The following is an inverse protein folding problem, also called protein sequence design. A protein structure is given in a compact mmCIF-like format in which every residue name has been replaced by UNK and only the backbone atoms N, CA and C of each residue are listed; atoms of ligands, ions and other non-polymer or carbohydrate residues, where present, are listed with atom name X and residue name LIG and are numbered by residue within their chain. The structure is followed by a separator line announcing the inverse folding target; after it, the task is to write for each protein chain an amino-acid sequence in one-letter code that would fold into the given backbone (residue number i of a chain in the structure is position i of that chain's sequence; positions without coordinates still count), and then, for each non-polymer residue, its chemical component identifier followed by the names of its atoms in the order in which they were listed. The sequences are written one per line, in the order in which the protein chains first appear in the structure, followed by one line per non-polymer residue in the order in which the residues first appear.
data_IF_788857392757
#
_entry.id   IF_788857392757
#
_cell.length_a   1.000
_cell.length_b   1.000
_cell.length_c   1.000
_cell.angle_alpha   90.00
_cell.angle_beta   90.00
_cell.angle_gamma   90.00
#
_symmetry.space_group_name_H-M   'P 1'
#
loop_
_entity.id
_entity.type
_entity.pdbx_description
1 polymer ?
#
# COMPACT_ATOMS: atom_id res chain seq x y z
N UNK A 1 3.47 -12.61 -18.60
CA UNK A 1 2.11 -11.93 -17.96
C UNK A 1 1.27 -12.18 -19.12
N UNK A 2 0.01 -12.54 -19.19
CA UNK A 2 -1.10 -12.03 -20.15
C UNK A 2 -2.21 -11.19 -20.12
N UNK A 3 -2.77 -10.10 -21.00
CA UNK A 3 -3.22 -8.79 -20.90
C UNK A 3 -4.45 -8.89 -19.85
N UNK A 4 -5.27 -10.18 -19.36
CA UNK A 4 -5.92 -10.65 -18.41
C UNK A 4 -5.35 -10.27 -17.61
N UNK A 5 -3.89 -10.71 -16.97
CA UNK A 5 -3.56 -10.60 -15.89
C UNK A 5 -3.04 -9.06 -15.66
N UNK A 6 -2.72 -8.52 -16.58
CA UNK A 6 -2.22 -7.04 -16.10
C UNK A 6 -3.76 -6.54 -15.92
N UNK A 7 -4.88 -6.06 -16.88
CA UNK A 7 -6.13 -5.70 -16.32
C UNK A 7 -6.50 -6.14 -14.99
N UNK A 8 -6.26 -7.45 -14.48
CA UNK A 8 -7.09 -7.81 -13.21
C UNK A 8 -6.03 -7.13 -12.25
N UNK A 9 -4.51 -7.09 -12.31
CA UNK A 9 -3.61 -5.64 -11.08
C UNK A 9 -4.57 -4.71 -11.87
N UNK A 10 -4.55 -3.96 -12.38
CA UNK A 10 -4.81 -2.78 -12.78
C UNK A 10 -6.38 -2.08 -12.50
N UNK A 11 -7.43 -3.14 -12.48
CA UNK A 11 -8.53 -3.09 -11.72
C UNK A 11 -8.03 -3.53 -10.12
N UNK A 12 -7.74 -4.08 -9.90
CA UNK A 12 -7.37 -4.83 -8.56
C UNK A 12 -6.81 -3.18 -7.68
N UNK A 13 -5.72 -2.96 -8.47
CA UNK A 13 -5.11 -1.57 -7.88
C UNK A 13 -6.21 -0.13 -7.71
N UNK A 14 -7.23 -0.05 -8.79
CA UNK A 14 -8.10 0.83 -9.13
C UNK A 14 -9.26 0.43 -7.30
N UNK A 15 -9.63 -0.62 -7.22
CA UNK A 15 -10.47 -0.80 -6.21
C UNK A 15 -9.76 -0.74 -4.84
N UNK A 16 -8.35 -1.05 -4.39
CA UNK A 16 -7.77 -0.28 -3.21
C UNK A 16 -8.20 1.11 -3.18
N UNK A 17 -7.94 2.14 -3.94
CA UNK A 17 -8.67 3.20 -3.66
C UNK A 17 -9.63 3.40 -2.88
N UNK A 18 -10.79 2.50 -3.34
CA UNK A 18 -11.95 2.51 -2.80
C UNK A 18 -12.12 1.31 -1.61
N UNK A 19 -11.38 0.39 -1.37
CA UNK A 19 -11.59 -0.42 -0.50
C UNK A 19 -10.60 -0.29 0.91
N UNK A 20 -9.37 0.10 0.08
CA UNK A 20 -8.55 0.46 1.63
C UNK A 20 -7.61 -1.10 1.05
N UNK A 21 -6.14 -1.33 2.00
CA UNK A 21 -5.65 -2.02 1.17
C UNK A 21 -4.32 -1.89 -0.01
N UNK A 22 -3.80 -2.86 -0.22
CA UNK A 22 -2.78 -3.03 -1.06
C UNK A 22 -2.71 -4.11 -2.28
N UNK A 23 -2.25 -4.90 -3.02
CA UNK A 23 -1.85 -5.81 -3.65
C UNK A 23 -0.03 -6.39 -3.77
N UNK A 24 -0.35 -7.34 -2.79
CA UNK A 24 1.07 -8.10 -2.31
C UNK A 24 1.62 -8.95 -3.35
N UNK A 25 2.23 -9.23 -3.74
CA UNK A 25 2.84 -10.67 -4.63
C UNK A 25 3.87 -11.22 -3.63
N UNK A 26 3.71 -12.72 -3.66
CA UNK A 26 4.56 -13.34 -3.04
C UNK A 26 6.17 -13.24 -3.48
N UNK A 27 6.69 -13.22 -4.57
CA UNK A 27 7.65 -12.89 -5.59
C UNK A 27 7.36 -12.43 -6.77
N UNK A 28 7.98 -11.15 -7.27
CA UNK A 28 8.13 -10.37 -8.49
C UNK A 28 9.56 -10.94 -9.21
N UNK A 29 9.42 -11.61 -10.24
CA UNK A 29 10.99 -11.77 -10.85
C UNK A 29 11.40 -11.37 -12.40
N UNK A 30 11.95 -10.64 -12.98
CA UNK A 30 12.17 -9.72 -13.75
C UNK A 30 13.56 -10.46 -14.83
N UNK A 31 13.07 -10.44 -16.13
CA UNK A 31 14.02 -11.09 -17.29
C UNK A 31 15.46 -11.08 -16.87
N UNK A 32 16.21 -10.17 -15.90
CA UNK A 32 17.60 -10.51 -15.40
C UNK A 32 17.91 -11.38 -14.30
N UNK A 33 16.87 -11.82 -14.08
CA UNK A 33 17.17 -13.02 -13.01
C UNK A 33 16.93 -12.33 -11.35
N UNK A 34 16.39 -11.15 -11.34
CA UNK A 34 16.48 -10.30 -10.04
C UNK A 34 15.02 -11.04 -9.68
N UNK A 35 15.05 -10.87 -7.96
CA UNK A 35 13.78 -11.58 -7.62
C UNK A 35 13.55 -10.72 -6.03
N UNK A 36 11.87 -10.74 -6.28
CA UNK A 36 11.91 -9.59 -5.02
C UNK A 36 10.74 -10.32 -4.90
N UNK A 37 10.85 -10.48 -3.28
CA UNK A 37 9.95 -11.11 -2.53
C UNK A 37 8.86 -10.08 -1.97
N UNK A 38 7.61 -10.73 -1.35
CA UNK A 38 6.52 -9.50 -0.19
C UNK A 38 6.55 -8.79 -1.78
N UNK A 39 6.77 -8.11 -2.74
CA UNK A 39 6.89 -7.73 -3.23
C UNK A 39 5.18 -6.61 -3.57
N UNK A 40 5.25 -4.85 -3.30
CA UNK A 40 3.53 -4.28 -2.97
C UNK A 40 3.48 -3.61 -4.55
N UNK A 41 2.84 -4.01 -4.96
CA UNK A 41 2.32 -3.48 -6.79
C UNK A 41 1.89 -2.36 -6.13
N UNK A 42 2.16 -0.92 -6.69
CA UNK A 42 1.82 0.31 -6.36
C UNK A 42 0.99 1.20 -7.26
N UNK A 43 1.70 0.44 -8.36
CA UNK A 43 1.66 1.22 -9.99
C UNK A 43 1.32 0.11 -11.02
N UNK A 44 0.00 -0.01 -11.53
CA UNK A 44 0.65 -0.45 -13.53
C UNK A 44 -0.29 0.56 -14.03
N UNK A 45 1.01 1.05 -15.34
CA UNK A 45 1.03 2.44 -15.77
C UNK A 45 0.23 1.50 -17.72
N UNK A 46 -1.46 2.06 -17.53
CA UNK A 46 -1.79 1.53 -18.57
C UNK A 46 -2.93 3.01 -19.64
N UNK A 47 -2.52 2.82 -21.28
CA UNK A 47 -2.49 4.12 -21.39
C UNK A 47 -3.09 3.66 -23.08
N UNK A 48 -4.18 4.10 -24.03
CA UNK A 48 -3.83 3.89 -25.05
C UNK A 48 -4.15 2.14 -25.67
N UNK A 49 -5.01 1.25 -24.57
CA UNK A 49 -5.01 0.19 -24.50
C UNK A 49 -3.49 -0.93 -24.74
N UNK A 50 -3.05 -0.19 -23.82
CA UNK A 50 -1.53 -0.92 -23.26
C UNK A 50 -1.15 -0.21 -22.53
N UNK A 51 -0.36 -1.69 -21.12
CA UNK A 51 0.45 -1.88 -20.74
C UNK A 51 1.77 -1.90 -20.67
N UNK A 52 2.26 -0.47 -19.95
CA UNK A 52 4.03 -0.19 -20.08
C UNK A 52 4.56 -0.26 -18.84
N UNK A 53 4.20 -0.55 -17.56
CA UNK A 53 5.43 -0.61 -16.61
C UNK A 53 4.42 -1.24 -15.75
N UNK A 54 4.96 -1.64 -14.88
CA UNK A 54 4.86 -1.79 -13.26
C UNK A 54 5.82 -1.07 -12.66
N UNK A 55 5.12 -0.65 -11.67
CA UNK A 55 5.44 0.35 -10.44
C UNK A 55 5.78 -1.18 -8.67
N UNK A 56 6.44 -1.15 -8.54
CA UNK A 56 6.28 -1.84 -6.87
C UNK A 56 7.74 -1.37 -6.07
N UNK A 57 7.18 -1.76 -4.70
CA UNK A 57 8.36 -1.56 -3.52
C UNK A 57 8.88 -2.95 -3.48
N UNK A 58 9.93 -3.28 -3.33
CA UNK A 58 10.81 -4.47 -2.80
C UNK A 58 10.77 -4.73 -1.62
N UNK A 59 11.32 -5.71 -0.70
CA UNK A 59 11.25 -5.67 0.57
C UNK A 59 12.54 -4.90 1.58
N UNK A 60 13.15 -4.26 0.65
CA UNK A 60 14.10 -3.26 1.23
C UNK A 60 13.15 -1.66 1.39
N UNK A 61 12.14 -1.55 0.80
CA UNK A 61 11.96 -0.58 0.52
C UNK A 61 12.03 0.38 -0.51
N UNK A 62 12.58 -0.15 -1.36
CA UNK A 62 13.22 0.38 -2.39
C UNK A 62 12.15 0.34 -3.67
N UNK A 63 11.35 1.86 -4.38
CA UNK A 63 10.72 1.71 -5.39
C UNK A 63 11.13 1.37 -6.68
N UNK A 64 11.24 0.30 -7.66
CA UNK A 64 10.99 -0.14 -8.51
C UNK A 64 10.25 0.37 -9.72
N UNK A 65 10.33 0.34 -10.75
CA UNK A 65 10.00 0.70 -12.18
C UNK A 65 10.58 -0.15 -13.34
N UNK A 66 9.35 -1.35 -13.49
CA UNK A 66 9.95 -2.28 -14.88
C UNK A 66 8.99 -2.25 -15.78
N UNK A 67 9.21 -2.45 -17.08
CA UNK A 67 8.59 -2.62 -18.29
C UNK A 67 7.81 -4.06 -18.13
N UNK A 68 6.53 -4.06 -18.13
CA UNK A 68 5.81 -4.96 -18.19
C UNK A 68 6.50 -6.37 -18.97
N UNK A 69 7.33 -5.79 -20.15
CA UNK A 69 7.96 -7.62 -21.06
C UNK A 69 9.39 -7.76 -20.09
N UNK A 70 9.28 -7.05 -19.19
CA UNK A 70 10.65 -7.59 -18.40
C UNK A 70 10.31 -7.59 -17.32
N UNK A 71 9.03 -8.10 -16.85
CA UNK A 71 8.63 -8.81 -15.92
C UNK A 71 8.22 -10.40 -16.06
N UNK A 72 9.22 -11.35 -16.09
CA UNK A 72 9.36 -12.62 -16.41
C UNK A 72 8.00 -13.61 -15.43
N UNK A 73 8.27 -13.52 -14.32
CA UNK A 73 6.88 -14.26 -13.20
C UNK A 73 6.41 -13.18 -12.26
N UNK A 74 4.99 -13.57 -12.36
CA UNK A 74 4.45 -12.51 -10.66
C UNK A 74 3.96 -13.85 -10.32
N UNK A 75 4.09 -14.22 -8.75
CA UNK A 75 3.83 -15.24 -8.23
C UNK A 75 2.72 -14.36 -7.12
N UNK A 76 1.27 -15.40 -7.26
CA UNK A 76 0.21 -14.95 -6.23
C UNK A 76 0.22 -13.61 -5.98
N UNK A 77 -0.42 -12.60 -6.41
CA UNK A 77 -0.86 -11.33 -6.30
C UNK A 77 -1.76 -11.28 -5.59
N UNK A 78 -1.85 -10.88 -4.84
CA UNK A 78 -3.31 -10.70 -3.61
C UNK A 78 -3.58 -9.45 -2.84
N UNK A 79 -4.95 -9.31 -3.02
CA UNK A 79 -5.19 -8.05 -1.90
C UNK A 79 -5.11 -8.47 -0.71
N UNK A 80 -4.55 -7.06 0.21
CA UNK A 80 -4.17 -7.45 1.43
C UNK A 80 -4.93 -5.95 2.21
N UNK A 81 -5.42 -6.49 2.88
CA UNK A 81 -5.46 -5.00 4.46
C UNK A 81 -4.24 -4.48 4.98
N UNK A 82 -3.51 -3.55 4.90
CA UNK A 82 -2.42 -2.87 5.94
C UNK A 82 -2.13 -3.84 6.72
N UNK A 83 -2.81 -4.44 7.36
CA UNK A 83 -2.56 -4.83 8.77
C UNK A 83 -2.16 -6.33 8.70
N UNK A 84 -1.85 -6.71 7.47
CA UNK A 84 -1.57 -7.98 6.90
C UNK A 84 -0.75 -8.68 5.63
N UNK A 85 -0.17 -7.11 5.35
CA UNK A 85 1.17 -6.94 4.46
C UNK A 85 2.18 -7.51 5.25
N UNK A 86 3.25 -8.40 4.43
CA UNK A 86 4.20 -8.87 4.59
C UNK A 86 5.54 -8.25 4.43
N UNK A 87 5.21 -7.18 3.25
CA UNK A 87 6.74 -6.19 3.54
C UNK A 87 6.44 -5.23 4.82
N UNK A 88 7.12 -5.41 5.27
CA UNK A 88 7.40 -5.08 6.62
C UNK A 88 7.13 -3.02 6.58
N UNK A 89 8.41 -2.59 5.52
CA UNK A 89 8.99 -1.65 5.33
C UNK A 89 7.51 -0.84 4.51
N UNK A 90 7.20 -0.99 3.34
CA UNK A 90 5.70 -0.87 3.28
C UNK A 90 4.32 -0.74 4.08
N UNK A 91 4.23 -1.68 4.87
CA UNK A 91 3.10 -1.90 5.93
C UNK A 91 3.82 -0.59 7.28
N UNK A 92 4.59 -0.65 7.26
CA UNK A 92 4.97 0.74 8.75
C UNK A 92 4.85 2.18 7.78
N UNK A 93 5.24 2.33 6.64
CA UNK A 93 4.90 3.47 6.06
C UNK A 93 3.53 3.78 5.52
N UNK A 94 2.59 2.64 5.10
CA UNK A 94 1.49 2.73 4.86
C UNK A 94 0.44 3.41 6.01
N UNK A 95 0.83 2.41 6.82
CA UNK A 95 -0.08 2.28 8.30
C UNK A 95 0.19 3.92 8.66
N UNK A 96 0.91 4.94 8.75
CA UNK A 96 1.54 5.98 9.09
C UNK A 96 0.85 6.97 8.43
N UNK A 97 0.87 6.46 6.98
CA UNK A 97 0.25 7.26 6.03
C UNK A 97 -1.32 7.63 6.15
N UNK A 98 -2.01 5.91 6.59
CA UNK A 98 -3.91 6.28 6.87
C UNK A 98 -4.24 6.75 8.35
N UNK A 99 -2.79 6.45 9.18
CA UNK A 99 -3.08 6.91 10.37
C UNK A 99 -3.33 8.57 10.76
N UNK A 100 -1.81 9.35 9.98
CA UNK A 100 -2.20 10.95 9.51
C UNK A 100 -3.61 11.52 8.75
N UNK A 101 -3.88 10.01 7.71
CA UNK A 101 -4.88 10.89 7.34
C UNK A 101 -6.44 10.87 8.26
N UNK A 102 -6.62 9.67 8.73
CA UNK A 102 -7.06 9.69 10.07
C UNK A 102 -7.73 10.19 11.21
N UNK A 103 -6.24 10.75 11.99
CA UNK A 103 -6.41 11.90 12.70
C UNK A 103 -7.14 13.44 11.88
N UNK A 104 -6.22 13.78 11.12
CA UNK A 104 -6.93 14.67 9.97
C UNK A 104 -8.56 14.55 9.85
N UNK A 105 -9.14 13.45 9.28
CA UNK A 105 -10.33 13.00 9.64
C UNK A 105 -11.26 13.27 10.71
N UNK A 106 -10.27 12.98 11.68
CA UNK A 106 -10.74 13.30 13.17
C UNK A 106 -10.68 14.70 13.34
N UNK A 107 -10.13 15.88 12.98
CA UNK A 107 -10.05 16.91 13.39
C UNK A 107 -11.22 17.89 12.24
N UNK A 108 -11.09 17.47 10.99
CA UNK A 108 -12.24 18.28 10.27
C UNK A 108 -13.73 17.80 10.54
N UNK A 109 -13.90 16.60 11.08
CA UNK A 109 -15.38 15.74 11.27
C UNK A 109 -15.93 16.52 12.68
N UNK A 110 -15.20 17.57 13.48
CA UNK A 110 -15.61 18.47 14.36
C UNK A 110 -16.52 19.55 14.18
N UNK A 111 -16.91 20.05 12.91
CA UNK A 111 -17.43 20.60 12.21
C UNK A 111 -18.28 20.29 11.01
N UNK A 112 -18.69 18.96 10.80
CA UNK A 112 -19.31 18.41 9.58
C UNK A 112 -20.23 16.94 10.01
N UNK A 113 -21.45 17.22 9.05
CA UNK A 113 -22.11 15.39 8.96
C UNK A 113 -21.66 14.26 9.20
N UNK A 114 -21.85 13.68 10.65
CA UNK A 114 -20.99 12.69 10.83
C UNK A 114 -20.95 11.27 10.01
N UNK A 115 -21.89 11.06 9.28
CA UNK A 115 -21.73 9.64 8.68
C UNK A 115 -21.13 9.27 7.32
N UNK A 116 -20.71 10.16 6.73
CA UNK A 116 -19.65 9.77 5.73
C UNK A 116 -18.35 9.56 6.56
N UNK A 117 -17.58 10.38 7.24
CA UNK A 117 -16.73 10.61 8.19
C UNK A 117 -16.42 9.41 8.52
N UNK A 118 -17.03 8.77 10.15
CA UNK A 118 -17.52 7.82 10.31
C UNK A 118 -17.00 6.46 9.48
N UNK A 119 -17.78 6.67 8.16
CA UNK A 119 -17.68 5.33 7.91
C UNK A 119 -15.99 5.25 7.07
N UNK A 120 -15.60 6.53 6.72
CA UNK A 120 -14.17 6.46 6.39
C UNK A 120 -13.19 6.33 6.77
N UNK A 121 -13.57 6.67 8.31
CA UNK A 121 -12.53 6.39 9.84
C UNK A 121 -12.58 4.94 10.19
N UNK A 122 -13.92 4.56 9.87
CA UNK A 122 -13.84 2.74 10.29
C UNK A 122 -12.97 2.50 9.68
N UNK A 123 -13.20 2.47 8.04
CA UNK A 123 -12.51 1.67 6.67
C UNK A 123 -11.26 1.46 6.83
N UNK A 124 -10.50 3.28 7.37
CA UNK A 124 -9.13 2.89 8.06
C UNK A 124 -8.52 2.63 9.27
N UNK A 125 -9.21 2.45 10.07
CA UNK A 125 -9.07 1.95 11.25
C UNK A 125 -8.79 -0.01 10.73
N UNK A 126 -9.86 -0.51 10.32
CA UNK A 126 -10.29 -1.77 10.10
C UNK A 126 -8.64 -2.41 9.01
N UNK A 127 -8.64 -1.66 7.90
CA UNK A 127 -7.56 -1.95 7.09
C UNK A 127 -5.78 -1.69 7.80
N UNK A 128 -5.61 -0.66 8.87
CA UNK A 128 -4.37 -0.70 9.53
C UNK A 128 -4.57 -1.72 10.31
N UNK A 129 -5.57 -2.47 11.09
CA UNK A 129 -5.62 -3.35 12.04
C UNK A 129 -5.34 -2.38 13.49
N UNK A 130 -6.26 -1.63 13.69
CA UNK A 130 -6.65 -0.35 14.49
C UNK A 130 -7.77 -0.68 15.12
N UNK A 131 -8.34 -1.00 16.38
CA UNK A 131 -9.59 -1.49 16.89
C UNK A 131 -10.63 0.20 17.60
N UNK A 132 -9.59 0.72 18.14
CA UNK A 132 -10.04 2.51 18.68
C UNK A 132 -9.25 3.80 18.19
N UNK A 133 -9.86 4.54 17.60
CA UNK A 133 -9.12 6.07 18.16
C UNK A 133 -7.80 5.97 18.94
N UNK A 134 -8.34 5.72 20.31
CA UNK A 134 -7.35 5.49 21.15
C UNK A 134 -5.96 4.92 21.31
N UNK A 135 -5.93 3.69 20.22
CA UNK A 135 -4.97 3.28 19.73
C UNK A 135 -4.60 4.26 18.56
N UNK A 136 -4.97 4.72 17.79
CA UNK A 136 -4.23 5.85 16.79
C UNK A 136 -3.74 6.89 17.67
N UNK A 137 -3.45 7.21 18.95
CA UNK A 137 -3.09 8.25 19.49
C UNK A 137 -2.27 7.50 20.27
N UNK A 138 -2.35 6.80 20.98
CA UNK A 138 -0.82 5.67 21.80
C UNK A 138 0.42 4.90 20.95
N UNK A 139 0.30 5.25 19.54
CA UNK A 139 1.20 4.99 18.57
C UNK A 139 2.03 5.93 18.58
N UNK A 140 2.01 7.07 18.94
CA UNK A 140 2.77 8.78 18.82
C UNK A 140 3.39 8.54 19.62
N UNK A 141 3.41 8.15 21.11
CA UNK A 141 3.83 8.48 21.83
C UNK A 141 5.21 7.00 22.22
N UNK A 142 5.48 6.35 21.08
CA UNK A 142 6.98 5.46 20.65
C UNK A 142 7.83 5.55 19.79
N UNK A 143 8.07 7.42 19.55
CA UNK A 143 8.79 7.84 18.50
C UNK A 143 10.15 7.58 19.40
N UNK A 144 10.76 6.92 18.55
CA UNK A 144 12.69 6.72 19.32
C UNK A 144 13.05 8.27 18.50
N UNK A 145 13.63 8.83 19.90
CA UNK A 145 14.41 10.51 19.53
C UNK A 145 15.38 9.59 18.70
N UNK A 146 15.50 9.82 16.80
CA UNK A 146 16.76 9.68 16.52
C UNK A 146 17.12 11.02 16.82
N UNK A 147 18.49 10.56 17.76
CA UNK A 147 19.80 11.00 17.97
C UNK A 147 20.22 11.66 16.63
N UNK A 148 20.06 12.82 15.91
CA UNK A 148 20.20 13.65 15.18
C UNK A 148 22.57 13.54 15.57
N UNK A 149 22.86 12.27 15.01
CA UNK A 149 24.23 12.70 14.75
C UNK A 149 24.86 13.52 13.97
N UNK A 150 25.50 14.65 14.63
CA UNK A 150 26.10 15.74 13.64
C UNK A 150 27.18 14.93 13.23
N UNK A 151 27.59 15.68 11.78
CA UNK A 151 28.85 16.15 11.35
C UNK A 151 30.39 15.60 12.00
#
# INVERSE_FOLDING_TARGET
MNLFGWMDLYTGLEKTKEIGGCIEAASIELANGEKFRNAVIMRVEYTGNRFYSLGFMDEQGTVRVAHVDQVSVLVNPEHKTIGNVQNLVYQQWAREQKRTRALRLLEISQGAARSSYEKELRCLLEDIGVNSVQELYATLQEKPILSVVGA
#
